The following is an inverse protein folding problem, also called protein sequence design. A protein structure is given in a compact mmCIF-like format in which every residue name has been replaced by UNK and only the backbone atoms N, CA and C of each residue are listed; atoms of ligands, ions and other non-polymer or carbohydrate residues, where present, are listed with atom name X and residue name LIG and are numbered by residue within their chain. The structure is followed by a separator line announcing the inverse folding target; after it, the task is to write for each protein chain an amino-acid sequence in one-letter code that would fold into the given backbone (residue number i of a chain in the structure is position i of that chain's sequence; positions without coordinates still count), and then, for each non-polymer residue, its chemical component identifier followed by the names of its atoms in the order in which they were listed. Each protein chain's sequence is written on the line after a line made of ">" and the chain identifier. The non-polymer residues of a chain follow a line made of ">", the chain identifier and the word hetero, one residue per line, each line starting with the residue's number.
data_IF_505078914948
#
_entry.id   IF_505078914948
#
_cell.length_a   1.000
_cell.length_b   1.000
_cell.length_c   1.000
_cell.angle_alpha   90.00
_cell.angle_beta   90.00
_cell.angle_gamma   90.00
#
_symmetry.space_group_name_H-M   'P 1'
#
loop_
_entity.id
_entity.type
_entity.pdbx_description
1 polymer ?
#
# COMPACT_ATOMS: atom_id res chain seq x y z
N UNK A 1 -21.38 26.02 2.38
CA UNK A 1 -21.54 24.95 2.72
C UNK A 1 -20.37 24.53 1.27
N UNK A 2 -19.29 24.40 1.31
CA UNK A 2 -18.22 24.45 0.18
C UNK A 2 -18.35 22.49 -0.27
N UNK A 3 -18.97 22.44 -1.39
CA UNK A 3 -18.86 20.91 -2.09
C UNK A 3 -18.00 21.21 -3.07
N UNK A 4 -16.23 20.76 -2.80
CA UNK A 4 -15.36 20.65 -3.09
C UNK A 4 -14.84 19.37 -3.81
N UNK A 5 -15.17 19.25 -4.53
CA UNK A 5 -14.62 17.26 -4.64
C UNK A 5 -12.92 17.45 -4.29
N UNK A 6 -12.55 16.25 -3.44
CA UNK A 6 -11.03 16.19 -3.27
C UNK A 6 -10.14 15.95 -4.39
N UNK A 7 -9.80 16.88 -5.46
CA UNK A 7 -8.65 16.81 -6.46
C UNK A 7 -7.41 17.51 -5.35
N UNK A 8 -6.63 16.74 -4.93
CA UNK A 8 -5.39 17.04 -4.45
C UNK A 8 -4.61 16.88 -5.66
N UNK A 9 -4.35 17.76 -6.20
CA UNK A 9 -2.98 18.36 -7.48
C UNK A 9 -1.93 18.70 -6.36
N UNK A 10 -1.30 17.49 -6.59
CA UNK A 10 0.59 17.96 -6.32
C UNK A 10 1.53 18.21 -7.92
N UNK A 11 1.90 18.99 -7.98
CA UNK A 11 2.76 19.20 -8.91
C UNK A 11 4.33 18.40 -8.23
N UNK A 12 4.53 17.42 -8.72
CA UNK A 12 6.03 17.06 -8.41
C UNK A 12 5.88 15.70 -7.47
N UNK A 13 5.12 15.04 -7.35
CA UNK A 13 4.70 14.02 -6.26
C UNK A 13 3.92 12.65 -7.38
N UNK A 14 4.41 11.69 -7.54
CA UNK A 14 3.68 10.91 -8.62
C UNK A 14 3.35 9.92 -7.52
N UNK A 15 2.38 8.67 -7.63
CA UNK A 15 1.83 7.57 -6.75
C UNK A 15 1.07 6.60 -7.66
N UNK A 16 1.52 5.34 -6.85
CA UNK A 16 0.69 4.20 -7.24
C UNK A 16 -0.06 3.76 -6.61
N UNK A 17 -1.37 2.97 -6.82
CA UNK A 17 -2.61 2.39 -6.57
C UNK A 17 -2.33 1.13 -6.78
N UNK A 18 -2.27 0.48 -5.40
CA UNK A 18 -2.22 -1.40 -5.01
C UNK A 18 -3.82 -1.55 -4.75
N UNK A 19 -3.86 -2.93 -5.14
CA UNK A 19 -5.12 -3.60 -4.83
C UNK A 19 -4.22 -4.92 -4.32
N UNK A 20 -4.47 -5.24 -2.79
CA UNK A 20 -4.18 -6.46 -1.93
C UNK A 20 -5.25 -7.15 -1.15
N UNK A 21 -5.39 -8.47 -1.68
CA UNK A 21 -6.31 -9.37 -1.16
C UNK A 21 -5.26 -10.11 0.25
N UNK A 22 -5.60 -10.16 1.53
CA UNK A 22 -5.44 -10.76 2.44
C UNK A 22 -6.21 -11.53 3.65
N UNK A 23 -6.20 -12.68 3.49
CA UNK A 23 -7.10 -13.29 4.66
C UNK A 23 -8.54 -13.14 4.15
N UNK A 24 -9.15 -13.00 3.18
CA UNK A 24 -10.54 -12.30 3.11
C UNK A 24 -11.06 -11.07 2.92
N UNK A 25 -10.04 -10.20 3.52
CA UNK A 25 -9.80 -8.76 3.71
C UNK A 25 -9.56 -8.08 1.95
N UNK A 26 -10.05 -6.96 1.93
CA UNK A 26 -9.49 -6.43 0.65
C UNK A 26 -8.45 -4.77 1.07
N UNK A 27 -7.51 -4.51 0.39
CA UNK A 27 -6.66 -3.53 0.56
C UNK A 27 -6.40 -2.66 -0.30
N UNK A 28 -6.10 -1.30 -0.18
CA UNK A 28 -6.13 -0.38 -1.47
C UNK A 28 -4.83 0.38 -0.34
N UNK A 29 -3.92 0.02 -1.15
CA UNK A 29 -2.40 0.96 -0.48
C UNK A 29 -2.26 2.17 -1.58
N UNK A 30 -1.97 3.16 -1.12
CA UNK A 30 -1.46 4.53 -2.28
C UNK A 30 -0.17 4.18 -1.54
N UNK A 31 0.72 4.15 -2.56
CA UNK A 31 2.27 4.68 -2.72
C UNK A 31 2.66 6.57 -2.99
N UNK A 32 3.17 7.26 -2.65
CA UNK A 32 3.70 8.24 -3.06
C UNK A 32 5.33 7.98 -2.79
N UNK A 33 5.62 8.99 -4.14
CA UNK A 33 7.33 8.95 -4.59
C UNK A 33 7.36 10.10 -5.03
N UNK A 34 8.36 10.68 -4.67
CA UNK A 34 8.93 12.20 -5.65
C UNK A 34 9.40 11.57 -6.59
N UNK A 35 8.48 12.68 -7.69
CA UNK A 35 8.47 12.47 -9.53
C UNK A 35 9.76 11.50 -10.30
N UNK A 36 10.85 11.93 -9.78
CA UNK A 36 12.19 11.50 -10.26
C UNK A 36 12.53 10.10 -9.60
N UNK A 37 12.17 9.67 -8.58
CA UNK A 37 12.39 8.52 -8.14
C UNK A 37 11.20 7.77 -7.85
N UNK A 38 11.75 6.17 -8.21
CA UNK A 38 11.04 5.28 -7.75
C UNK A 38 10.57 5.27 -6.35
N UNK A 39 11.59 5.81 -5.20
CA UNK A 39 11.42 5.11 -3.88
C UNK A 39 9.94 5.86 -3.18
N UNK A 40 9.56 4.72 -2.45
CA UNK A 40 8.71 5.37 -1.58
C UNK A 40 8.89 6.22 -0.68
N UNK A 41 8.19 7.31 -0.12
CA UNK A 41 8.97 8.32 1.04
C UNK A 41 7.28 7.97 2.07
N UNK A 42 6.51 7.67 1.51
CA UNK A 42 4.65 7.56 2.18
C UNK A 42 3.80 6.26 1.73
N UNK A 43 3.02 6.06 2.70
CA UNK A 43 2.07 5.31 2.17
C UNK A 43 0.67 5.46 2.90
N UNK A 44 -0.54 5.23 2.55
CA UNK A 44 -1.93 5.17 3.00
C UNK A 44 -2.19 3.63 2.93
N UNK A 45 -2.61 3.13 3.59
CA UNK A 45 -3.77 2.17 3.20
C UNK A 45 -4.71 2.22 3.74
N UNK A 46 -5.57 1.54 2.88
CA UNK A 46 -7.29 1.40 3.06
C UNK A 46 -7.59 -0.21 3.13
N UNK A 47 -8.33 0.17 4.12
CA UNK A 47 -9.47 -1.65 4.31
C UNK A 47 -10.73 -1.36 4.07
N UNK A 48 -11.12 -2.47 2.70
CA UNK A 48 -12.51 -2.16 2.58
C UNK A 48 -13.65 -2.64 3.59
N UNK A 49 -14.27 -1.97 3.95
CA UNK A 49 -14.93 -2.06 5.65
C UNK A 49 -16.26 -2.11 4.71
N UNK A 50 -17.06 -3.85 4.82
CA UNK A 50 -18.25 -3.86 4.01
C UNK A 50 -19.32 -4.33 5.75
N UNK A 51 -20.12 -2.95 5.68
CA UNK A 51 -21.41 -3.08 6.10
C UNK A 51 -22.57 -3.68 5.92
N UNK A 52 -23.79 -4.10 6.26
CA UNK A 52 -24.72 -4.15 5.72
C UNK A 52 -26.10 -3.26 4.27
N UNK A 53 -25.39 -1.78 4.51
CA UNK A 53 -25.94 -1.04 4.11
C UNK A 53 -24.95 -0.04 3.34
N UNK A 54 -23.54 0.00 3.38
CA UNK A 54 -22.70 0.64 3.21
C UNK A 54 -21.08 -0.38 3.03
N UNK A 55 -20.44 -0.19 2.00
CA UNK A 55 -19.50 -0.53 1.29
C UNK A 55 -18.43 0.98 1.47
N UNK A 56 -17.37 0.60 1.99
CA UNK A 56 -16.48 2.08 2.64
C UNK A 56 -15.10 1.72 2.35
N UNK A 57 -14.16 2.91 2.00
CA UNK A 57 -13.07 2.66 2.27
C UNK A 57 -12.25 3.43 3.56
N UNK A 58 -11.83 2.51 4.27
CA UNK A 58 -11.34 3.21 5.91
C UNK A 58 -9.71 2.82 5.65
N UNK A 59 -9.00 4.30 6.13
CA UNK A 59 -7.87 4.10 6.09
C UNK A 59 -7.27 3.10 7.81
N UNK A 60 -6.37 2.98 7.39
CA UNK A 60 -5.56 1.26 8.09
C UNK A 60 -4.09 1.92 8.44
N UNK A 61 -3.90 1.62 10.02
CA UNK A 61 -2.35 1.98 10.36
C UNK A 61 -1.25 0.66 10.80
N UNK A 62 -2.37 -0.46 10.84
CA UNK A 62 -1.66 -1.53 10.93
C UNK A 62 -2.86 -2.68 10.21
N UNK A 63 -1.64 -3.32 9.70
CA UNK A 63 -2.37 -4.53 8.63
C UNK A 63 -2.12 -6.47 9.31
N UNK A 64 -2.12 -6.24 10.59
CA UNK A 64 -1.31 -7.30 11.24
C UNK A 64 -0.32 -8.32 11.19
N UNK A 65 -0.44 -9.49 11.27
CA UNK A 65 0.37 -10.29 10.65
C UNK A 65 0.51 -10.66 9.43
N UNK A 66 0.13 -9.68 8.70
CA UNK A 66 0.28 -9.83 6.92
C UNK A 66 1.23 -8.80 6.51
N UNK A 67 1.94 -9.15 5.73
CA UNK A 67 3.29 -8.52 5.04
C UNK A 67 2.38 -8.23 3.60
N UNK A 68 2.68 -7.22 2.90
CA UNK A 68 2.59 -6.51 1.57
C UNK A 68 3.70 -6.09 0.47
N UNK A 69 3.43 -7.01 -0.40
CA UNK A 69 4.61 -6.82 -1.51
C UNK A 69 3.89 -6.10 -2.55
N UNK A 70 4.28 -5.25 -3.25
CA UNK A 70 4.26 -3.56 -3.96
C UNK A 70 4.96 -3.81 -5.13
N UNK A 71 4.48 -4.07 -6.21
CA UNK A 71 5.26 -3.83 -7.76
C UNK A 71 5.58 -2.55 -8.14
N UNK A 72 6.55 -1.66 -8.18
CA UNK A 72 6.87 -0.70 -8.79
C UNK A 72 6.12 -0.07 -10.13
N UNK A 73 5.79 -1.19 -10.77
CA UNK A 73 5.33 -1.04 -12.12
C UNK A 73 3.59 -1.38 -12.32
N UNK A 74 3.30 -1.80 -11.62
CA UNK A 74 1.61 -2.49 -11.63
C UNK A 74 0.80 -1.76 -10.71
N UNK A 75 -0.17 -2.39 -10.58
CA UNK A 75 -1.14 -1.75 -9.73
C UNK A 75 -1.81 -3.02 -9.08
N UNK A 76 -0.52 -4.25 -9.05
CA UNK A 76 -1.24 -5.14 -8.11
C UNK A 76 -0.34 -5.90 -6.63
N UNK A 77 -0.84 -5.83 -5.55
CA UNK A 77 0.06 -6.82 -4.66
C UNK A 77 0.11 -7.62 -3.78
N UNK A 78 1.25 -8.19 -3.67
CA UNK A 78 0.58 -9.82 -2.83
C UNK A 78 0.58 -9.80 -1.38
N UNK A 79 0.11 -10.72 -0.54
CA UNK A 79 -0.11 -10.54 0.67
C UNK A 79 0.62 -11.76 0.87
N UNK A 80 1.02 -12.31 2.39
CA UNK A 80 1.45 -13.03 2.88
C UNK A 80 1.56 -13.25 5.00
N UNK A 81 1.18 -14.23 5.04
CA UNK A 81 0.96 -14.17 6.60
C UNK A 81 2.64 -14.42 7.10
N UNK A 82 3.19 -13.12 7.63
CA UNK A 82 4.77 -12.87 8.09
C UNK A 82 5.19 -13.88 8.61
N UNK A 83 4.52 -14.44 9.80
CA UNK A 83 5.32 -15.76 10.32
C UNK A 83 5.23 -16.96 9.34
N UNK A 84 4.28 -17.15 8.78
CA UNK A 84 4.65 -18.02 7.62
C UNK A 84 6.02 -17.86 6.51
N UNK A 85 6.27 -16.39 5.86
CA UNK A 85 7.32 -16.22 5.56
C UNK A 85 8.50 -16.05 5.90
N UNK A 86 8.70 -15.62 7.36
CA UNK A 86 9.51 -15.00 7.99
C UNK A 86 10.40 -13.67 7.54
N UNK A 87 8.75 -13.22 7.46
CA UNK A 87 8.65 -11.43 7.18
C UNK A 87 8.24 -10.61 8.63
N UNK A 88 8.73 -9.40 8.52
CA UNK A 88 7.91 -8.41 9.47
C UNK A 88 6.90 -8.60 8.73
N UNK A 89 6.16 -8.89 10.25
CA UNK A 89 4.41 -8.60 10.38
C UNK A 89 4.30 -7.09 10.34
N UNK A 90 2.69 -6.23 9.89
CA UNK A 90 2.34 -4.76 9.62
C UNK A 90 3.75 -4.34 8.56
N UNK A 91 4.09 -4.87 7.31
CA UNK A 91 5.23 -4.52 6.87
C UNK A 91 4.95 -4.10 5.17
N UNK A 92 5.13 -3.22 4.84
CA UNK A 92 4.93 -3.02 3.36
C UNK A 92 6.35 -3.28 2.32
N UNK A 93 6.59 -4.36 1.32
CA UNK A 93 7.63 -4.15 0.65
C UNK A 93 7.69 -3.40 -1.00
N UNK A 94 8.51 -2.89 -1.29
CA UNK A 94 8.09 -2.37 -2.52
C UNK A 94 9.26 -3.47 -3.42
N UNK A 95 8.31 -3.95 -4.52
CA UNK A 95 9.33 -4.68 -5.32
C UNK A 95 9.50 -3.97 -6.64
N UNK A 96 11.09 -3.83 -6.88
CA UNK A 96 11.97 -2.87 -7.60
C UNK A 96 11.99 -3.47 -8.98
N UNK A 97 11.74 -3.00 -10.09
CA UNK A 97 12.04 -3.75 -11.46
C UNK A 97 13.25 -3.08 -11.37
N UNK A 98 14.11 -4.46 -11.25
CA UNK A 98 15.69 -4.27 -11.59
C UNK A 98 16.25 -5.66 -10.75
N UNK A 99 15.45 -6.41 -9.96
CA UNK A 99 16.10 -7.53 -8.67
C UNK A 99 17.02 -7.74 -9.09
N UNK A 100 17.92 -7.44 -8.32
CA UNK A 100 19.36 -8.35 -8.28
C UNK A 100 19.45 -9.37 -7.04
N UNK A 101 17.84 -9.31 -5.90
CA UNK A 101 18.15 -9.90 -5.01
C UNK A 101 18.65 -9.16 -4.03
N UNK A 102 18.74 -8.02 -4.23
CA UNK A 102 19.77 -7.32 -2.92
C UNK A 102 19.23 -5.81 -2.48
N UNK A 103 17.64 -5.21 -2.69
CA UNK A 103 17.15 -4.36 -2.56
C UNK A 103 15.46 -4.38 -2.26
N UNK A 104 15.09 -5.13 -0.47
CA UNK A 104 14.00 -4.97 -0.16
C UNK A 104 13.78 -3.62 0.58
N UNK A 105 12.89 -2.61 0.28
CA UNK A 105 12.94 -1.50 1.17
C UNK A 105 11.65 -1.07 1.87
N UNK A 106 12.39 -1.33 3.65
CA UNK A 106 11.11 -1.65 4.36
C UNK A 106 10.72 -0.60 5.18
N UNK A 107 8.98 -0.12 4.78
CA UNK A 107 8.23 0.94 5.39
C UNK A 107 7.61 0.76 6.69
N UNK A 108 8.42 1.22 7.79
CA UNK A 108 7.41 0.71 9.12
C UNK A 108 6.34 1.51 9.68
N UNK A 109 5.13 1.24 9.70
CA UNK A 109 4.12 2.03 10.22
C UNK A 109 4.26 1.72 11.80
N UNK A 110 4.27 2.75 12.26
CA UNK A 110 4.27 3.81 13.58
C UNK A 110 3.11 3.14 14.43
#
# INVERSE_FOLDING_TARGET
>A
MDNTPNHFFSFGIGGLDHLVESCGDTFFVKTCFPGTTQTVIDLDIFKLEETKTKTDWVRVENIGDCAFFLNSHGKDGQSFRAKDARMDQNCVYQLLSGYDGKRLYKNMLG
#
